data_IF_500210578578
#
_entry.id   IF_500210578578
#
_cell.length_a   1.000
_cell.length_b   1.000
_cell.length_c   1.000
_cell.angle_alpha   90.00
_cell.angle_beta   90.00
_cell.angle_gamma   90.00
#
_symmetry.space_group_name_H-M   'P 1'
#
loop_
_entity.id
_entity.type
_entity.pdbx_description
1 polymer ?
#
# COMPACT_ATOMS: atom_id res chain seq x y z
N UNK A 1 12.44 14.82 -46.12
CA UNK A 1 11.76 14.06 -45.44
C UNK A 1 11.82 13.62 -44.03
N UNK A 2 11.92 14.00 -42.90
CA UNK A 2 12.47 13.46 -41.50
C UNK A 2 11.48 12.51 -41.50
N UNK A 3 11.64 11.23 -41.17
CA UNK A 3 10.53 10.23 -40.65
C UNK A 3 9.80 10.29 -39.10
N UNK A 4 9.08 11.05 -38.84
CA UNK A 4 8.18 11.78 -37.99
C UNK A 4 7.88 10.44 -36.97
N UNK A 5 7.83 9.44 -37.69
CA UNK A 5 7.67 8.30 -36.56
C UNK A 5 8.66 7.60 -35.74
N UNK A 6 9.73 7.60 -36.16
CA UNK A 6 11.02 7.66 -35.35
C UNK A 6 11.69 8.17 -33.98
N UNK A 7 10.70 9.38 -34.22
CA UNK A 7 10.69 10.07 -32.69
C UNK A 7 9.46 10.09 -32.12
N UNK A 8 8.50 8.94 -32.04
CA UNK A 8 7.72 8.72 -31.01
C UNK A 8 7.70 8.16 -29.81
N UNK A 9 8.85 7.24 -30.07
CA UNK A 9 9.06 6.00 -28.72
C UNK A 9 10.59 6.45 -28.51
N UNK A 10 10.51 7.40 -27.38
CA UNK A 10 11.74 7.39 -26.48
C UNK A 10 11.70 6.82 -25.56
N UNK A 11 12.24 5.30 -25.37
CA UNK A 11 11.93 4.60 -24.22
C UNK A 11 13.16 5.19 -23.32
N UNK A 12 12.70 6.11 -22.24
CA UNK A 12 13.55 6.66 -20.93
C UNK A 12 13.99 5.38 -20.12
N UNK A 13 14.46 4.60 -20.32
CA UNK A 13 15.08 3.61 -18.86
C UNK A 13 16.29 4.14 -18.14
N UNK A 14 15.55 4.77 -17.34
CA UNK A 14 16.09 5.33 -15.94
C UNK A 14 16.45 3.86 -15.05
N UNK A 15 17.61 4.44 -14.59
CA UNK A 15 17.72 2.90 -13.65
C UNK A 15 17.49 3.58 -12.34
N UNK A 16 16.65 2.68 -11.37
CA UNK A 16 17.01 3.04 -10.33
C UNK A 16 15.95 4.15 -9.55
N UNK A 17 14.62 3.96 -10.44
CA UNK A 17 13.32 4.90 -9.95
C UNK A 17 12.94 3.81 -8.68
N UNK A 18 13.17 4.46 -7.35
CA UNK A 18 12.26 3.85 -6.32
C UNK A 18 10.97 4.17 -6.42
N UNK A 19 10.09 3.86 -6.71
CA UNK A 19 8.59 4.01 -6.38
C UNK A 19 8.24 4.53 -5.40
N UNK A 20 7.98 5.45 -4.80
CA UNK A 20 7.44 6.03 -3.52
C UNK A 20 6.79 5.97 -2.70
N UNK A 21 6.46 4.45 -2.37
CA UNK A 21 5.34 4.02 -1.55
C UNK A 21 5.97 4.66 -0.11
N UNK A 22 5.17 5.53 0.76
CA UNK A 22 5.77 6.01 1.55
C UNK A 22 5.76 4.72 2.65
N UNK A 23 7.48 4.84 3.26
CA UNK A 23 8.18 3.64 3.94
C UNK A 23 8.51 2.15 3.53
N UNK A 24 7.71 2.05 1.96
CA UNK A 24 8.30 0.53 1.03
C UNK A 24 9.27 0.80 0.44
N UNK A 25 10.46 0.25 0.43
CA UNK A 25 11.45 0.50 -0.85
C UNK A 25 10.96 -0.74 -1.95
N UNK A 26 10.87 -0.31 -2.93
CA UNK A 26 10.33 -1.31 -3.63
C UNK A 26 11.63 -1.40 -5.12
N UNK A 27 12.29 -2.49 -5.10
CA UNK A 27 13.72 -3.04 -5.70
C UNK A 27 13.44 -3.43 -7.45
N UNK A 28 14.00 -2.83 -8.29
CA UNK A 28 13.71 -2.81 -9.76
C UNK A 28 13.86 -2.08 -10.16
N UNK A 29 13.33 -2.10 -11.62
CA UNK A 29 13.28 -1.07 -12.60
C UNK A 29 11.96 -0.61 -13.31
N UNK A 30 11.33 0.96 -13.36
CA UNK A 30 9.95 1.24 -13.54
C UNK A 30 10.80 1.44 -15.17
N UNK A 31 9.78 0.78 -15.97
CA UNK A 31 10.16 1.22 -17.75
C UNK A 31 8.48 1.71 -17.89
N UNK A 32 8.88 3.30 -18.46
CA UNK A 32 7.76 4.09 -18.79
C UNK A 32 7.52 4.20 -20.27
N UNK A 33 6.45 4.35 -20.94
CA UNK A 33 6.56 4.37 -22.43
C UNK A 33 5.10 5.82 -22.76
N UNK A 34 5.69 7.01 -22.90
CA UNK A 34 5.32 8.06 -22.86
C UNK A 34 4.75 8.71 -24.40
N UNK A 35 3.69 8.45 -24.40
CA UNK A 35 2.97 8.98 -25.66
C UNK A 35 2.84 10.19 -25.87
N UNK A 36 4.18 11.23 -26.90
CA UNK A 36 4.14 12.30 -27.35
C UNK A 36 2.23 13.20 -27.61
N UNK A 37 2.35 12.77 -28.79
CA UNK A 37 1.17 13.57 -29.34
C UNK A 37 0.21 13.32 -28.79
N UNK A 38 -0.39 12.81 -27.49
CA UNK A 38 -1.36 13.16 -26.63
C UNK A 38 -1.26 14.56 -25.64
N UNK A 39 -0.27 14.70 -25.35
CA UNK A 39 0.19 15.66 -24.32
C UNK A 39 0.52 16.96 -25.12
N UNK A 40 0.56 17.11 -26.68
CA UNK A 40 -0.05 18.55 -27.30
C UNK A 40 -0.99 18.89 -26.89
N UNK A 41 -2.34 17.87 -26.71
CA UNK A 41 -3.69 18.06 -26.46
C UNK A 41 -3.87 18.17 -25.45
N UNK A 42 -3.10 18.14 -24.09
CA UNK A 42 -3.13 18.26 -22.70
C UNK A 42 -3.73 16.96 -22.14
N UNK A 43 -3.47 15.73 -22.64
CA UNK A 43 -3.97 15.08 -22.11
C UNK A 43 -2.63 13.72 -22.23
N UNK A 44 -2.65 12.85 -20.83
CA UNK A 44 -1.46 12.08 -20.59
C UNK A 44 -1.64 10.62 -20.83
N UNK A 45 -1.16 10.06 -21.27
CA UNK A 45 -1.21 8.56 -21.98
C UNK A 45 0.43 8.07 -21.25
N UNK A 46 0.81 6.95 -20.68
CA UNK A 46 1.75 6.50 -19.89
C UNK A 46 1.22 5.04 -19.92
N UNK A 47 2.23 4.22 -20.42
CA UNK A 47 2.51 2.46 -19.59
C UNK A 47 3.31 2.43 -19.00
N UNK A 48 3.51 2.22 -17.45
CA UNK A 48 3.84 1.79 -16.69
C UNK A 48 4.10 0.57 -16.48
N UNK A 49 5.92 0.10 -16.53
CA UNK A 49 5.65 -1.61 -16.33
C UNK A 49 6.58 -1.82 -15.10
N UNK A 50 6.30 -2.79 -14.47
CA UNK A 50 7.38 -2.95 -13.51
C UNK A 50 7.71 -4.71 -13.15
N UNK A 51 8.51 -4.70 -13.11
CA UNK A 51 9.01 -7.00 -12.55
C UNK A 51 7.94 -7.24 -11.28
N UNK A 52 7.51 -6.35 -10.32
CA UNK A 52 6.69 -6.51 -9.31
C UNK A 52 5.25 -6.25 -9.46
N UNK A 53 4.60 -5.79 -11.24
CA UNK A 53 3.58 -5.51 -11.58
C UNK A 53 2.87 -6.85 -12.42
N UNK A 54 1.46 -7.45 -12.06
CA UNK A 54 1.18 -8.38 -12.64
C UNK A 54 1.12 -8.60 -14.34
N UNK A 55 0.56 -6.64 -14.31
CA UNK A 55 0.35 -6.25 -15.28
C UNK A 55 0.89 -4.88 -15.63
N UNK A 56 0.81 -4.09 -16.83
CA UNK A 56 1.32 -2.90 -17.01
C UNK A 56 0.22 -2.51 -16.47
N UNK A 57 0.45 -0.84 -16.01
CA UNK A 57 -0.53 -0.18 -15.51
C UNK A 57 -0.65 1.00 -16.68
N UNK A 58 -1.64 1.31 -17.05
CA UNK A 58 -1.91 2.43 -18.25
C UNK A 58 -2.46 3.50 -17.27
N UNK A 59 -1.43 4.68 -17.22
CA UNK A 59 -2.30 6.06 -17.05
C UNK A 59 -2.74 6.76 -18.19
N UNK A 60 -4.05 7.21 -18.18
CA UNK A 60 -4.78 7.99 -18.91
C UNK A 60 -5.28 9.28 -18.57
N UNK A 61 -5.90 10.38 -19.33
CA UNK A 61 -6.83 11.01 -19.17
C UNK A 61 -6.17 12.84 -19.19
N UNK A 62 -6.28 13.46 -18.34
CA UNK A 62 -5.74 15.04 -18.35
C UNK A 62 -4.46 15.11 -17.11
N UNK A 63 -3.64 16.37 -17.15
CA UNK A 63 -3.29 16.42 -15.68
C UNK A 63 -4.00 16.64 -14.87
N UNK A 64 -5.23 17.36 -14.50
CA UNK A 64 -5.76 17.65 -13.74
C UNK A 64 -6.85 16.43 -13.22
N UNK A 65 -7.05 15.44 -13.84
CA UNK A 65 -7.72 14.19 -13.79
C UNK A 65 -6.95 12.79 -14.24
N UNK A 66 -6.09 12.68 -13.81
CA UNK A 66 -5.64 11.21 -14.46
C UNK A 66 -6.19 10.30 -13.88
N UNK A 67 -6.46 9.20 -14.83
CA UNK A 67 -6.85 8.12 -14.77
C UNK A 67 -5.98 6.75 -14.47
N UNK A 68 -6.34 5.60 -13.91
CA UNK A 68 -5.26 4.88 -13.44
C UNK A 68 -5.75 3.24 -14.12
N UNK A 69 -5.65 2.43 -14.88
CA UNK A 69 -6.12 0.97 -15.21
C UNK A 69 -5.74 0.07 -13.77
N UNK A 70 -6.69 -0.71 -13.72
CA UNK A 70 -6.80 -1.88 -12.53
C UNK A 70 -5.08 -2.56 -12.70
N UNK A 71 -4.60 -2.54 -11.37
CA UNK A 71 -3.51 -3.25 -11.44
C UNK A 71 -2.90 -4.23 -9.79
N UNK A 72 -1.83 -5.05 -9.62
CA UNK A 72 -1.77 -5.34 -8.46
C UNK A 72 -0.11 -5.60 -8.74
N UNK A 73 0.58 -5.29 -7.68
CA UNK A 73 2.04 -5.31 -7.39
C UNK A 73 2.16 -6.34 -6.35
N UNK A 74 3.49 -7.01 -5.84
CA UNK A 74 3.61 -8.10 -4.93
C UNK A 74 5.22 -8.38 -4.85
N UNK A 75 5.12 -7.91 -3.45
CA UNK A 75 6.51 -7.54 -2.82
C UNK A 75 6.86 -8.66 -1.89
N UNK A 76 7.76 -9.86 -1.90
CA UNK A 76 7.91 -10.30 -1.00
C UNK A 76 8.66 -9.81 -0.16
N UNK A 77 9.11 -10.10 1.12
CA UNK A 77 9.89 -9.87 2.69
C UNK A 77 10.33 -8.40 2.19
N UNK A 78 8.98 -7.53 2.39
CA UNK A 78 8.93 -6.14 2.29
C UNK A 78 9.03 -5.50 4.42
N UNK A 79 10.00 -4.97 4.54
CA UNK A 79 10.05 -4.43 5.93
C UNK A 79 9.33 -3.29 6.35
N UNK A 80 8.22 -3.48 7.23
CA UNK A 80 7.20 -2.13 7.56
C UNK A 80 7.97 -1.51 8.80
N UNK A 81 9.15 -1.45 9.23
CA UNK A 81 9.95 -0.40 10.24
C UNK A 81 9.63 0.50 9.66
N UNK A 82 9.96 0.95 8.38
CA UNK A 82 9.74 2.79 7.90
C UNK A 82 8.59 3.27 7.99
N UNK A 83 7.29 2.54 8.43
CA UNK A 83 6.39 3.44 8.41
C UNK A 83 6.00 4.04 9.76
N UNK A 84 6.85 4.03 10.63
CA UNK A 84 7.32 4.94 11.84
C UNK A 84 6.36 4.27 12.79
N UNK A 85 6.52 5.06 14.02
CA UNK A 85 5.62 4.35 15.22
C UNK A 85 4.28 4.08 15.13
N UNK A 86 4.11 2.79 15.78
CA UNK A 86 4.92 1.72 16.52
C UNK A 86 5.76 1.00 15.58
N UNK A 87 5.76 0.54 14.49
CA UNK A 87 5.98 -0.30 13.24
C UNK A 87 7.35 -0.26 13.67
N UNK A 88 8.33 1.15 13.54
CA UNK A 88 9.58 1.29 13.90
C UNK A 88 10.63 0.25 15.28
N UNK A 89 9.89 -0.01 15.67
CA UNK A 89 10.00 -0.51 17.22
C UNK A 89 9.64 -1.94 17.19
N UNK A 90 8.32 -2.15 16.73
CA UNK A 90 8.11 -3.61 16.29
C UNK A 90 9.03 -4.15 15.07
N UNK A 91 9.50 -4.11 14.11
CA UNK A 91 10.12 -4.34 12.75
C UNK A 91 9.72 -5.63 11.87
N UNK A 92 7.86 -5.50 11.85
CA UNK A 92 7.71 -5.74 11.20
C UNK A 92 8.34 -6.68 10.15
N UNK A 93 8.24 -7.87 8.94
CA UNK A 93 8.08 -8.07 8.00
C UNK A 93 7.32 -8.91 6.88
N UNK A 94 6.74 -8.81 6.20
CA UNK A 94 5.87 -9.69 5.18
C UNK A 94 5.93 -10.06 4.47
N UNK A 95 5.03 -10.88 3.30
CA UNK A 95 4.97 -10.31 1.38
C UNK A 95 3.94 -9.58 1.46
N UNK A 96 4.03 -8.68 1.10
CA UNK A 96 3.23 -7.76 0.51
C UNK A 96 2.37 -7.67 -0.56
N UNK A 97 0.83 -7.82 -1.28
CA UNK A 97 0.29 -7.72 -2.10
C UNK A 97 -0.49 -6.71 -1.79
N UNK A 98 -0.58 -5.24 -2.93
CA UNK A 98 -1.38 -4.49 -3.39
C UNK A 98 -2.42 -4.76 -4.59
N UNK A 99 -3.49 -4.41 -4.58
CA UNK A 99 -4.22 -4.81 -5.85
C UNK A 99 -5.56 -3.72 -5.75
N UNK A 100 -5.53 -2.60 -7.01
CA UNK A 100 -6.59 -1.97 -7.21
C UNK A 100 -7.54 -1.94 -8.00
N UNK A 101 -8.52 -1.62 -8.36
CA UNK A 101 -9.66 -1.31 -9.62
C UNK A 101 -9.23 0.06 -10.22
N UNK A 102 -9.57 0.38 -11.59
CA UNK A 102 -9.62 1.12 -12.28
C UNK A 102 -9.84 2.67 -11.23
N UNK A 103 -9.32 3.81 -10.99
CA UNK A 103 -9.20 4.72 -10.43
C UNK A 103 -8.73 5.93 -11.24
N UNK A 104 -9.76 6.97 -10.50
CA UNK A 104 -9.02 8.66 -10.85
C UNK A 104 -8.62 9.37 -9.93
N UNK A 105 -7.25 10.31 -9.91
CA UNK A 105 -7.32 11.23 -8.90
C UNK A 105 -7.98 12.67 -9.78
N UNK A 106 -8.99 13.13 -8.17
CA UNK A 106 -9.43 14.53 -8.41
C UNK A 106 -9.59 15.02 -8.04
N UNK A 107 -9.28 16.35 -7.67
CA UNK A 107 -8.50 17.24 -6.45
C UNK A 107 -7.39 16.73 -5.59
N UNK A 108 -6.38 16.40 -5.94
CA UNK A 108 -5.44 14.94 -5.63
C UNK A 108 -6.13 14.05 -4.84
N UNK A 109 -7.36 13.71 -4.73
CA UNK A 109 -7.70 12.89 -4.11
C UNK A 109 -8.15 11.18 -5.18
N UNK A 110 -7.76 9.77 -4.49
CA UNK A 110 -7.46 9.06 -5.59
C UNK A 110 -9.31 8.27 -5.21
N UNK A 111 -9.97 8.51 -6.28
CA UNK A 111 -11.33 8.03 -6.26
C UNK A 111 -11.84 6.70 -6.55
N UNK A 112 -11.62 5.71 -5.73
CA UNK A 112 -11.20 4.37 -6.16
C UNK A 112 -11.31 3.44 -5.32
N UNK A 113 -10.59 1.86 -5.57
CA UNK A 113 -11.22 1.03 -4.55
C UNK A 113 -9.38 0.05 -4.42
N UNK A 114 -8.97 -0.27 -3.10
CA UNK A 114 -8.10 -1.00 -3.23
C UNK A 114 -7.53 -1.78 -2.02
N UNK A 115 -7.00 -2.87 -2.38
CA UNK A 115 -7.20 -3.55 -1.07
C UNK A 115 -5.36 -4.65 -1.17
N UNK A 116 -4.77 -4.38 0.06
CA UNK A 116 -3.70 -4.69 0.35
C UNK A 116 -3.40 -5.83 1.16
N UNK A 117 -2.62 -6.74 1.28
CA UNK A 117 -2.84 -8.00 1.72
C UNK A 117 -1.35 -7.96 2.79
N UNK A 118 -1.26 -8.45 4.02
CA UNK A 118 0.12 -8.85 4.14
C UNK A 118 -0.15 -9.99 4.73
N UNK A 119 0.91 -11.12 4.56
CA UNK A 119 1.45 -12.26 4.64
C UNK A 119 2.85 -12.63 5.36
N UNK A 120 2.24 -13.80 5.78
CA UNK A 120 3.75 -14.83 6.44
C UNK A 120 4.36 -13.06 7.36
N UNK A 121 3.57 -12.63 8.10
CA UNK A 121 3.76 -11.27 8.92
C UNK A 121 4.96 -12.08 10.37
N UNK A 122 6.02 -11.64 10.03
CA UNK A 122 6.67 -11.88 11.51
C UNK A 122 7.05 -10.22 12.03
N UNK A 123 7.89 -10.70 13.28
CA UNK A 123 8.51 -9.88 14.29
C UNK A 123 9.60 -10.39 14.84
N UNK A 124 11.00 -9.59 14.71
CA UNK A 124 12.01 -9.94 16.03
C UNK A 124 11.83 -10.15 17.37
N UNK A 125 10.73 -9.76 17.58
CA UNK A 125 10.26 -9.46 19.01
C UNK A 125 9.81 -10.62 19.74
N UNK A 126 9.11 -11.60 18.98
CA UNK A 126 9.05 -12.25 19.18
C UNK A 126 9.45 -13.89 18.51
N UNK A 127 9.55 -15.02 18.93
CA UNK A 127 9.82 -16.32 18.22
C UNK A 127 8.14 -17.15 17.61
N UNK A 128 7.23 -16.46 17.66
CA UNK A 128 5.94 -16.82 16.50
C UNK A 128 6.12 -16.40 15.42
N UNK A 129 5.96 -17.34 14.61
CA UNK A 129 5.95 -17.47 13.11
C UNK A 129 5.09 -18.26 12.46
N UNK A 130 4.27 -17.52 11.46
CA UNK A 130 3.44 -16.14 11.20
C UNK A 130 3.34 -15.59 12.70
N UNK A 131 2.65 -14.43 12.51
CA UNK A 131 2.05 -13.97 13.23
C UNK A 131 0.66 -13.94 12.86
N UNK A 132 0.62 -13.98 11.69
CA UNK A 132 -0.70 -13.49 10.67
C UNK A 132 -0.69 -13.22 9.47
N UNK A 133 -2.04 -13.37 8.66
CA UNK A 133 -2.12 -12.16 7.11
C UNK A 133 -3.26 -11.43 7.88
N UNK A 134 -3.00 -10.49 7.23
CA UNK A 134 -4.15 -9.22 7.45
C UNK A 134 -4.43 -8.55 5.99
N UNK A 135 -5.75 -8.14 5.80
CA UNK A 135 -6.18 -7.39 5.13
C UNK A 135 -6.45 -5.95 5.07
N UNK A 136 -5.94 -5.40 4.54
CA UNK A 136 -6.32 -3.76 4.52
C UNK A 136 -7.39 -3.04 3.43
N UNK A 137 -8.39 -3.21 3.09
CA UNK A 137 -9.18 -2.48 2.48
C UNK A 137 -9.46 -0.86 2.50
N UNK A 138 -9.36 -0.21 1.39
CA UNK A 138 -9.00 1.06 1.12
C UNK A 138 -10.43 1.41 -0.02
N UNK A 139 -11.30 2.34 0.51
CA UNK A 139 -12.55 2.79 -0.44
C UNK A 139 -12.62 4.31 -0.52
N UNK A 140 -11.81 5.07 -1.49
CA UNK A 140 -11.60 6.39 -1.84
C UNK A 140 -12.78 6.98 -1.96
N UNK A 141 -13.82 6.50 -2.97
CA UNK A 141 -15.02 6.72 -3.34
C UNK A 141 -16.07 7.62 -3.22
N UNK A 142 -16.06 8.44 -1.65
CA UNK A 142 -16.46 8.95 -0.68
C UNK A 142 -16.23 10.21 -0.17
N UNK A 143 -16.64 11.12 0.21
CA UNK A 143 -15.89 12.40 0.69
C UNK A 143 -14.58 12.22 1.27
N UNK A 144 -14.56 11.07 2.30
CA UNK A 144 -13.39 10.42 2.99
C UNK A 144 -12.74 9.12 2.47
N UNK A 145 -11.77 8.90 2.70
CA UNK A 145 -11.16 7.69 2.43
C UNK A 145 -11.53 6.76 3.35
N UNK A 146 -12.35 5.22 3.33
CA UNK A 146 -12.81 4.67 4.35
C UNK A 146 -11.16 3.30 4.27
N UNK A 147 -10.91 3.14 5.40
CA UNK A 147 -9.98 2.22 5.69
C UNK A 147 -10.63 0.98 6.66
N UNK A 148 -10.72 -0.38 6.21
CA UNK A 148 -10.94 -1.72 6.92
C UNK A 148 -10.13 -2.46 7.17
N UNK A 149 -9.53 -2.59 8.51
CA UNK A 149 -8.30 -3.86 8.43
C UNK A 149 -9.06 -5.15 9.19
N UNK A 150 -8.74 -6.37 8.37
CA UNK A 150 -9.37 -7.39 8.62
C UNK A 150 -8.31 -8.91 9.17
N UNK A 151 -8.27 -9.66 10.03
CA UNK A 151 -7.27 -10.97 9.89
C UNK A 151 -8.11 -11.78 8.80
N UNK A 152 -6.93 -12.40 8.04
CA UNK A 152 -7.12 -13.50 7.02
C UNK A 152 -7.22 -14.94 7.95
N UNK A 153 -5.73 -14.76 9.01
CA UNK A 153 -5.29 -15.66 9.21
C UNK A 153 -4.25 -15.75 10.24
N UNK A 154 -3.81 -16.95 11.52
CA UNK A 154 -2.94 -16.95 12.15
C UNK A 154 -3.13 -16.36 13.98
N UNK A 155 -2.44 -16.70 14.71
CA UNK A 155 -2.10 -16.05 15.88
C UNK A 155 -2.54 -14.97 16.68
N UNK A 156 -2.33 -14.36 15.95
CA UNK A 156 -2.07 -12.50 16.50
C UNK A 156 -3.56 -11.88 15.17
N UNK A 157 -5.06 -11.34 16.19
CA UNK A 157 -6.07 -11.04 15.10
C UNK A 157 -5.93 -9.47 15.13
N UNK A 158 -6.07 -9.01 13.77
CA UNK A 158 -6.11 -7.85 14.00
C UNK A 158 -7.24 -7.56 13.45
N UNK A 159 -8.30 -6.13 13.97
CA UNK A 159 -9.44 -5.64 13.56
C UNK A 159 -9.10 -4.26 13.51
N UNK A 160 -9.96 -3.26 12.83
CA UNK A 160 -9.51 -2.07 12.71
C UNK A 160 -10.34 -1.30 11.33
N UNK A 161 -10.74 0.09 11.83
CA UNK A 161 -11.45 0.85 10.67
C UNK A 161 -10.77 2.49 10.81
N UNK A 162 -10.89 3.13 9.92
CA UNK A 162 -10.25 4.20 10.03
C UNK A 162 -10.36 5.25 8.86
N UNK A 163 -10.37 6.36 8.55
CA UNK A 163 -10.61 7.16 8.00
C UNK A 163 -9.75 8.05 7.70
N UNK A 164 -9.21 8.50 6.01
CA UNK A 164 -7.91 9.24 6.03
C UNK A 164 -8.89 10.68 5.10
N UNK A 165 -8.69 11.75 5.85
CA UNK A 165 -8.72 13.07 5.41
C UNK A 165 -7.62 13.87 4.28
N UNK A 166 -7.35 14.84 3.18
CA UNK A 166 -6.51 15.31 3.12
C UNK A 166 -5.70 16.73 3.89
N UNK A 167 -7.14 17.05 4.35
CA UNK A 167 -6.85 17.84 5.35
C UNK A 167 -6.98 18.01 6.89
N UNK A 168 -7.42 16.32 7.40
CA UNK A 168 -7.33 15.90 9.01
C UNK A 168 -6.45 15.09 8.92
N UNK A 169 -5.58 14.85 8.07
CA UNK A 169 -4.84 13.27 7.93
C UNK A 169 -5.75 11.82 8.55
N UNK A 170 -4.78 11.26 8.50
CA UNK A 170 -5.48 9.48 8.91
C UNK A 170 -5.74 9.67 10.68
N UNK A 171 -7.04 9.08 11.07
CA UNK A 171 -7.70 8.40 12.05
C UNK A 171 -7.86 7.25 11.52
N UNK A 172 -7.14 6.23 12.57
CA UNK A 172 -7.42 4.82 12.36
C UNK A 172 -7.40 4.36 13.82
N UNK A 173 -7.98 3.38 14.20
CA UNK A 173 -8.79 2.57 15.30
C UNK A 173 -8.21 0.98 15.34
N UNK A 174 -7.74 0.23 15.75
CA UNK A 174 -7.52 -1.36 15.83
C UNK A 174 -7.67 -1.90 17.04
N UNK A 175 -7.66 -3.22 16.81
CA UNK A 175 -7.90 -4.27 17.68
C UNK A 175 -7.33 -5.19 17.56
N UNK A 176 -6.13 -5.45 18.61
CA UNK A 176 -5.18 -6.84 18.34
C UNK A 176 -5.65 -7.91 19.44
N UNK A 177 -6.23 -9.19 19.00
CA UNK A 177 -6.37 -10.05 19.80
C UNK A 177 -5.34 -10.89 20.14
N UNK A 178 -5.05 -12.16 20.66
CA UNK A 178 -3.90 -12.98 20.66
C UNK A 178 -4.48 -14.27 21.02
N UNK A 179 -4.74 -15.17 20.11
CA UNK A 179 -4.91 -16.88 20.98
C UNK A 179 -4.25 -16.89 21.85
N UNK A 180 -5.01 -17.90 22.84
CA UNK A 180 -4.32 -18.24 24.06
C UNK A 180 -3.32 -19.04 24.90
N UNK A 181 -2.93 -19.98 23.22
CA UNK A 181 -1.96 -20.74 23.24
C UNK A 181 -1.01 -19.76 23.15
N UNK A 182 -0.90 -19.13 22.73
CA UNK A 182 0.39 -17.94 22.57
C UNK A 182 0.72 -17.02 23.08
N UNK A 183 -0.70 -16.84 23.68
CA UNK A 183 -0.53 -15.22 24.82
C UNK A 183 1.22 -14.74 25.54
N UNK A 184 1.12 -15.75 26.17
CA UNK A 184 2.50 -15.51 26.96
C UNK A 184 4.00 -15.05 25.99
N UNK A 185 3.86 -15.88 24.83
CA UNK A 185 5.02 -15.44 23.60
C UNK A 185 4.53 -13.89 22.82
N UNK A 186 3.36 -14.26 22.72
CA UNK A 186 3.26 -12.47 22.25
C UNK A 186 2.93 -11.35 23.15
N UNK A 187 2.43 -11.35 24.30
CA UNK A 187 2.70 -10.46 25.23
C UNK A 187 3.42 -9.07 25.16
N UNK A 188 4.93 -9.30 25.30
CA UNK A 188 5.75 -8.06 25.11
C UNK A 188 5.31 -7.77 23.77
N UNK A 189 4.95 -7.79 22.81
CA UNK A 189 4.83 -7.38 21.49
C UNK A 189 3.62 -7.05 21.52
N UNK A 190 2.41 -7.24 21.92
CA UNK A 190 1.54 -6.90 22.40
C UNK A 190 1.20 -5.47 23.20
N UNK A 191 1.70 -5.27 23.97
CA UNK A 191 2.29 -4.13 24.73
C UNK A 191 2.59 -2.78 24.32
N UNK A 192 3.74 -3.38 23.25
CA UNK A 192 4.46 -2.33 22.29
C UNK A 192 3.35 -1.98 20.98
N UNK A 193 2.33 -2.44 21.19
CA UNK A 193 1.19 -1.68 20.03
C UNK A 193 0.36 -1.08 20.09
N UNK A 194 -0.09 -1.03 21.70
CA UNK A 194 -1.07 -0.11 22.64
C UNK A 194 -1.30 -0.47 23.49
N UNK A 195 -2.71 0.11 24.34
CA UNK A 195 -3.20 -0.10 25.39
C UNK A 195 -3.86 -1.23 25.33
N UNK A 196 -3.85 -1.75 26.36
CA UNK A 196 -4.92 -2.93 26.94
C UNK A 196 -5.90 -2.50 27.61
N UNK A 197 -7.00 -3.30 26.95
CA UNK A 197 -8.61 -3.06 27.24
C UNK A 197 -9.46 -4.38 27.21
N UNK A 198 -9.29 -4.95 28.60
CA UNK A 198 -9.25 -6.13 28.89
C UNK A 198 -8.58 -7.45 28.40
N UNK A 199 -9.52 -8.28 26.93
CA UNK A 199 -8.81 -9.39 26.45
C UNK A 199 -7.53 -9.01 25.58
N UNK A 200 -8.18 -7.51 24.99
CA UNK A 200 -8.00 -6.97 23.54
C UNK A 200 -6.85 -5.79 23.72
N UNK A 201 -6.23 -5.52 22.60
CA UNK A 201 -5.45 -4.62 22.58
C UNK A 201 -5.94 -3.32 21.81
N UNK A 202 -5.79 -1.79 21.96
CA UNK A 202 -6.39 -0.96 21.50
C UNK A 202 -5.16 -0.44 20.77
N UNK A 203 -5.10 0.00 19.48
CA UNK A 203 -4.25 0.44 18.66
C UNK A 203 -4.73 1.72 18.07
N UNK A 204 -4.30 2.93 18.38
CA UNK A 204 -4.56 4.04 17.60
C UNK A 204 -3.21 4.76 16.63
N UNK A 205 -4.06 5.08 16.05
CA UNK A 205 -2.77 5.76 14.58
C UNK A 205 -3.36 7.11 13.97
N UNK A 206 -2.98 8.36 14.36
CA UNK A 206 -3.29 9.46 14.13
C UNK A 206 -4.35 10.15 15.22
N UNK A 207 -4.15 11.67 15.17
CA UNK A 207 -4.62 12.40 16.00
C UNK A 207 -6.43 12.64 15.81
#
# INVERSE_FOLDING_TARGET
LVDVAALATREREKPDAVLPLPGVLVPGTIRWDIQVLPLLIGRVQVLARHDSMAQPVEISGTFARPRFSAGSIRLPNVSLSRLGSPWSTVQPTASLALSWEPFEIVNGKANGVASIELRDVASALTPVRPLGAYRLDIDGRQADTMLNMSSIEGPLRLSGEGVFNPSHGLRFTAWAEVDESERLKLAPLVRLLGRQEGTRTMIKIGA
#
